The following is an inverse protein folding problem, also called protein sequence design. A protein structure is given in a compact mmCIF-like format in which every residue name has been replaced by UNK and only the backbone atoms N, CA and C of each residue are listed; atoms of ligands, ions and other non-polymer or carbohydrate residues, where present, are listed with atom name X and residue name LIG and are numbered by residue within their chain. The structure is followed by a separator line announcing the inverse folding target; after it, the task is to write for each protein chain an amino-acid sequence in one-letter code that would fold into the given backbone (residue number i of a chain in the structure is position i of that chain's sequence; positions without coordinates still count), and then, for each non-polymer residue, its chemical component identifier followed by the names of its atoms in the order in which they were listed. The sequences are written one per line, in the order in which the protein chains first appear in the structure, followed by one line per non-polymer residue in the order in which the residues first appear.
data_IF_549303547810
#
_entry.id   IF_549303547810
#
_cell.length_a   1.000
_cell.length_b   1.000
_cell.length_c   1.000
_cell.angle_alpha   90.00
_cell.angle_beta   90.00
_cell.angle_gamma   90.00
#
_symmetry.space_group_name_H-M   'P 1'
#
loop_
_entity.id
_entity.type
_entity.pdbx_description
1 polymer ?
#
# COMPACT_ATOMS: atom_id res chain seq x y z
N UNK A 1 16.27 -3.58 19.69
CA UNK A 1 14.97 -4.04 19.99
C UNK A 1 14.62 -5.86 19.25
N UNK A 2 13.84 -6.42 19.69
CA UNK A 2 13.73 -7.41 18.80
C UNK A 2 12.16 -7.73 18.83
N UNK A 3 11.50 -7.27 17.26
CA UNK A 3 10.67 -7.22 16.79
C UNK A 3 9.94 -8.34 16.04
N UNK A 4 8.31 -8.46 15.69
CA UNK A 4 7.77 -9.63 15.71
C UNK A 4 6.78 -9.32 14.68
N UNK A 5 6.89 -9.38 13.15
CA UNK A 5 5.74 -8.70 12.43
C UNK A 5 5.11 -10.03 12.19
N UNK A 6 3.92 -9.68 11.89
CA UNK A 6 2.80 -10.75 11.69
C UNK A 6 1.57 -10.39 10.42
N UNK A 7 1.60 -11.13 9.27
CA UNK A 7 0.88 -11.20 8.09
C UNK A 7 0.44 -12.16 7.89
N UNK A 8 -1.07 -12.30 7.27
CA UNK A 8 -1.60 -13.30 6.77
C UNK A 8 -0.66 -14.14 6.13
N UNK A 9 -0.19 -13.51 4.48
CA UNK A 9 0.76 -14.11 3.53
C UNK A 9 1.17 -12.63 3.00
N UNK A 10 2.33 -12.94 1.86
CA UNK A 10 2.96 -11.84 0.86
C UNK A 10 2.41 -12.00 -0.41
N UNK A 11 1.10 -12.14 -0.78
CA UNK A 11 0.41 -11.75 -1.79
C UNK A 11 1.24 -10.39 -2.47
N UNK A 12 1.16 -10.39 -3.95
CA UNK A 12 1.27 -9.19 -4.20
C UNK A 12 -0.05 -8.10 -4.28
N UNK A 13 0.65 -6.80 -2.60
CA UNK A 13 -0.37 -5.69 -2.30
C UNK A 13 0.42 -4.39 -1.72
N UNK A 14 -0.28 -3.63 -1.02
CA UNK A 14 0.75 -2.67 -0.20
C UNK A 14 0.89 -2.90 1.06
N UNK A 15 0.04 -3.38 1.73
CA UNK A 15 0.23 -4.15 3.43
C UNK A 15 1.82 -5.14 2.86
N UNK A 16 1.88 -5.83 2.11
CA UNK A 16 3.03 -7.10 1.84
C UNK A 16 4.26 -6.24 1.93
N UNK A 17 4.64 -5.55 0.44
CA UNK A 17 5.17 -4.22 0.08
C UNK A 17 5.66 -3.66 1.88
N UNK A 18 4.59 -2.97 2.61
CA UNK A 18 4.95 -1.93 3.58
C UNK A 18 5.51 -2.89 4.48
N UNK A 19 4.88 -3.84 4.62
CA UNK A 19 6.24 -4.85 5.83
C UNK A 19 7.28 -5.39 5.63
N UNK A 20 7.89 -5.86 4.28
CA UNK A 20 8.47 -5.86 3.73
C UNK A 20 9.69 -5.00 3.57
N UNK A 21 9.71 -3.46 3.66
CA UNK A 21 10.43 -2.13 3.53
C UNK A 21 10.49 -1.96 4.79
N UNK A 22 9.45 -1.59 5.87
CA UNK A 22 10.05 -2.09 7.35
C UNK A 22 10.51 -3.17 8.08
N UNK A 23 10.38 -4.11 7.84
CA UNK A 23 11.55 -5.21 7.89
C UNK A 23 13.30 -5.03 7.64
N UNK A 24 13.26 -4.50 6.00
CA UNK A 24 14.68 -4.45 6.23
C UNK A 24 15.23 -3.14 6.60
N UNK A 25 14.17 -1.80 6.72
CA UNK A 25 15.00 -0.64 7.39
C UNK A 25 15.21 -1.09 9.16
N UNK A 26 14.34 -1.66 9.86
CA UNK A 26 14.40 -1.82 11.19
C UNK A 26 15.44 -2.83 11.60
N UNK A 27 15.73 -3.97 10.33
CA UNK A 27 16.91 -4.42 10.63
C UNK A 27 18.37 -3.84 10.49
N UNK A 28 18.33 -2.69 9.11
CA UNK A 28 19.18 -1.54 9.47
C UNK A 28 20.26 -0.76 10.30
N UNK A 29 18.71 -0.56 11.10
CA UNK A 29 18.33 0.38 12.43
C UNK A 29 18.94 -0.90 13.80
N UNK A 30 19.32 -2.31 13.10
CA UNK A 30 20.17 -2.79 14.53
C UNK A 30 18.70 -3.49 15.41
N UNK A 31 17.36 -3.59 14.49
CA UNK A 31 16.61 -4.12 15.28
C UNK A 31 17.13 -5.92 15.20
N UNK A 32 16.73 -6.86 15.90
CA UNK A 32 16.35 -8.22 15.60
C UNK A 32 14.82 -8.28 14.98
N UNK A 33 14.10 -8.19 13.69
CA UNK A 33 13.56 -8.30 13.16
C UNK A 33 13.16 -9.48 12.50
N UNK A 34 11.85 -10.41 12.74
CA UNK A 34 11.30 -11.74 12.18
C UNK A 34 10.02 -11.49 11.65
N UNK A 35 9.89 -12.08 10.65
CA UNK A 35 8.27 -12.17 10.51
C UNK A 35 7.41 -13.42 10.23
N UNK A 36 6.23 -13.19 10.78
CA UNK A 36 5.18 -14.85 10.95
C UNK A 36 4.41 -14.57 9.73
N UNK A 37 4.09 -15.74 8.71
CA UNK A 37 3.23 -15.92 7.64
C UNK A 37 2.65 -16.83 8.38
N UNK A 38 0.71 -16.55 8.60
CA UNK A 38 -0.58 -17.36 9.01
C UNK A 38 0.07 -18.71 7.81
N UNK A 39 -0.65 -18.23 6.81
CA UNK A 39 0.09 -19.58 5.44
C UNK A 39 1.17 -19.71 5.07
N UNK A 40 1.46 -20.81 4.91
CA UNK A 40 2.46 -21.52 3.93
C UNK A 40 2.68 -21.50 2.82
N UNK A 41 2.18 -20.57 2.14
CA UNK A 41 2.44 -20.02 0.74
C UNK A 41 3.59 -18.95 0.44
N UNK A 42 4.48 -19.34 -0.11
CA UNK A 42 5.59 -18.95 -0.53
C UNK A 42 5.26 -18.34 -1.86
N UNK A 43 5.92 -16.99 -1.78
CA UNK A 43 5.46 -16.13 -2.77
C UNK A 43 7.00 -15.08 -2.98
N UNK A 44 6.87 -14.86 -4.28
CA UNK A 44 8.30 -14.04 -4.77
C UNK A 44 8.25 -12.91 -3.79
N UNK A 45 7.95 -12.07 -3.15
CA UNK A 45 8.08 -11.37 -1.91
C UNK A 45 8.71 -12.31 -1.03
N UNK A 46 8.44 -13.08 -0.24
CA UNK A 46 8.49 -13.95 1.05
C UNK A 46 9.97 -14.44 0.11
N UNK A 47 10.24 -14.95 -0.87
CA UNK A 47 11.25 -15.40 -1.26
C UNK A 47 12.71 -14.26 -1.17
N UNK A 48 12.53 -13.47 -1.82
CA UNK A 48 13.53 -11.96 -1.79
C UNK A 48 13.61 -11.63 -0.30
N UNK A 49 12.82 -11.75 0.45
CA UNK A 49 12.88 -11.30 1.82
C UNK A 49 14.37 -12.32 2.71
N UNK A 50 13.34 -13.51 2.36
CA UNK A 50 14.70 -15.29 2.72
C UNK A 50 15.84 -14.67 2.41
N UNK A 51 16.00 -14.57 1.13
CA UNK A 51 17.19 -14.53 0.57
C UNK A 51 18.18 -13.32 0.86
N UNK A 52 17.44 -12.53 1.18
CA UNK A 52 17.67 -11.02 2.07
C UNK A 52 18.55 -11.20 3.45
N UNK A 53 18.05 -12.80 4.06
CA UNK A 53 18.53 -12.86 5.49
C UNK A 53 17.25 -12.95 6.70
N UNK A 54 16.36 -12.59 5.66
CA UNK A 54 15.33 -12.63 6.85
C UNK A 54 14.58 -13.66 7.48
N UNK A 55 14.31 -13.66 8.46
CA UNK A 55 14.02 -14.94 9.20
C UNK A 55 12.12 -15.18 9.28
N UNK A 56 11.51 -15.88 8.43
CA UNK A 56 10.64 -16.16 7.97
C UNK A 56 10.01 -17.06 8.93
N UNK A 57 8.73 -17.10 9.50
CA UNK A 57 7.99 -18.47 9.85
C UNK A 57 6.90 -18.59 9.08
N UNK A 58 6.36 -19.65 8.90
CA UNK A 58 5.29 -20.29 7.90
C UNK A 58 4.47 -21.32 9.11
N UNK A 59 3.14 -20.77 9.87
CA UNK A 59 2.17 -21.31 10.50
C UNK A 59 1.34 -22.75 9.86
N UNK A 60 1.00 -22.40 8.85
CA UNK A 60 0.12 -23.37 8.01
C UNK A 60 -1.05 -23.46 8.70
N UNK A 61 -1.96 -21.95 8.39
CA UNK A 61 -2.95 -21.78 8.46
C UNK A 61 -4.30 -22.16 7.54
N UNK A 62 -5.38 -22.81 8.18
CA UNK A 62 -6.50 -23.35 6.95
C UNK A 62 -7.09 -22.12 6.77
N UNK A 63 -7.69 -22.34 5.27
CA UNK A 63 -8.86 -21.60 4.98
C UNK A 63 -10.01 -21.00 5.99
N UNK A 64 -10.69 -19.80 6.19
CA UNK A 64 -11.30 -19.60 6.97
C UNK A 64 -10.63 -19.26 8.48
N UNK A 65 -11.41 -19.57 9.36
CA UNK A 65 -11.40 -19.09 11.31
C UNK A 65 -10.57 -20.42 11.45
N UNK A 66 -9.32 -20.14 11.90
CA UNK A 66 -8.60 -21.25 12.17
C UNK A 66 -7.99 -20.90 13.74
N UNK A 67 -8.56 -21.60 14.80
CA UNK A 67 -8.28 -21.11 15.94
C UNK A 67 -7.19 -21.79 16.27
N UNK A 68 -6.52 -22.92 16.11
CA UNK A 68 -5.54 -23.39 16.32
C UNK A 68 -4.11 -23.19 15.81
N UNK A 69 -4.02 -21.55 14.91
CA UNK A 69 -3.12 -20.72 15.57
C UNK A 69 -2.56 -19.79 16.32
N UNK A 70 -3.82 -19.92 17.41
CA UNK A 70 -3.35 -19.28 18.38
C UNK A 70 -2.41 -20.01 19.49
N UNK A 71 -2.30 -20.97 19.66
CA UNK A 71 -1.92 -21.84 20.52
C UNK A 71 -0.40 -21.66 19.93
N UNK A 72 -0.14 -22.60 18.59
CA UNK A 72 1.15 -22.00 17.98
C UNK A 72 1.82 -20.45 17.72
N UNK A 73 1.33 -19.42 17.75
CA UNK A 73 1.75 -18.14 17.40
C UNK A 73 2.25 -18.11 18.99
N UNK A 74 1.28 -18.68 20.04
CA UNK A 74 1.53 -18.53 21.99
C UNK A 74 3.12 -19.02 21.71
N UNK A 75 3.23 -20.21 21.70
CA UNK A 75 3.98 -21.13 21.54
C UNK A 75 5.32 -20.57 21.24
N UNK A 76 5.30 -19.67 19.65
CA UNK A 76 6.42 -18.87 18.97
C UNK A 76 6.89 -17.68 20.01
N UNK A 77 5.90 -17.18 20.02
CA UNK A 77 6.19 -15.94 21.15
C UNK A 77 6.80 -16.49 22.19
N UNK A 78 6.20 -16.88 23.23
CA UNK A 78 7.16 -17.40 24.64
C UNK A 78 8.76 -18.32 23.98
N UNK A 79 8.98 -18.35 22.70
CA UNK A 79 10.23 -19.25 22.23
C UNK A 79 10.65 -17.95 22.14
N UNK A 80 10.60 -17.24 21.14
CA UNK A 80 10.97 -15.88 20.35
C UNK A 80 11.07 -14.38 21.09
N UNK A 81 10.70 -14.57 22.11
CA UNK A 81 10.16 -13.80 23.64
C UNK A 81 10.40 -12.09 22.66
N UNK A 82 9.47 -11.67 21.57
CA UNK A 82 9.49 -9.96 21.15
C UNK A 82 9.13 -9.13 22.23
N UNK A 83 9.65 -8.24 22.04
CA UNK A 83 9.63 -6.94 22.85
C UNK A 83 8.05 -6.88 22.40
N UNK A 84 7.88 -6.30 21.35
CA UNK A 84 6.88 -6.01 20.65
C UNK A 84 6.22 -7.06 19.26
N UNK A 85 4.81 -7.04 19.03
CA UNK A 85 4.84 -7.27 18.12
C UNK A 85 4.14 -6.69 17.18
N UNK A 86 4.04 -6.85 15.58
CA UNK A 86 3.19 -5.67 14.75
C UNK A 86 2.53 -6.37 13.89
N UNK A 87 0.86 -5.92 13.66
CA UNK A 87 0.18 -6.45 13.65
C UNK A 87 -0.45 -5.98 11.90
N UNK A 88 -0.46 -7.17 10.55
CA UNK A 88 -1.03 -5.95 9.65
C UNK A 88 -2.44 -6.73 9.01
N UNK A 89 -3.35 -6.29 8.99
CA UNK A 89 -4.40 -7.09 7.91
C UNK A 89 -5.42 -8.00 9.20
N UNK A 90 -5.73 -8.79 8.84
CA UNK A 90 -6.64 -9.51 9.61
C UNK A 90 -6.01 -10.57 10.58
N UNK A 91 -4.95 -10.49 11.56
CA UNK A 91 -4.17 -11.54 11.70
C UNK A 91 -4.13 -10.98 13.27
N UNK A 92 -4.51 -9.57 13.78
CA UNK A 92 -4.92 -8.94 14.67
C UNK A 92 -5.59 -9.88 15.56
N UNK A 93 -6.95 -10.61 15.27
CA UNK A 93 -7.69 -11.48 16.10
C UNK A 93 -6.75 -12.67 16.60
N UNK A 94 -5.95 -13.73 15.98
CA UNK A 94 -5.04 -14.41 16.88
C UNK A 94 -4.01 -13.83 17.29
N UNK A 95 -2.90 -12.76 17.10
CA UNK A 95 -1.59 -12.67 17.59
C UNK A 95 -2.18 -11.65 18.98
N UNK A 96 -3.07 -11.15 19.05
CA UNK A 96 -3.32 -9.99 20.07
C UNK A 96 -3.75 -11.40 21.59
N UNK A 97 -4.82 -12.14 20.84
CA UNK A 97 -4.85 -13.39 21.77
C UNK A 97 -3.58 -14.21 22.15
N UNK A 98 -2.89 -14.87 21.22
CA UNK A 98 -1.71 -15.52 21.53
C UNK A 98 -0.28 -14.88 22.30
N UNK A 99 -0.37 -13.77 22.17
CA UNK A 99 0.12 -12.37 22.85
C UNK A 99 -0.60 -12.24 24.50
N UNK A 100 -1.46 -12.36 24.68
CA UNK A 100 -2.31 -12.18 26.05
C UNK A 100 -1.54 -13.62 26.43
N UNK A 101 -1.73 -15.06 26.05
CA UNK A 101 -1.33 -16.03 26.36
C UNK A 101 0.22 -16.36 26.63
N UNK A 102 0.91 -15.52 25.95
CA UNK A 102 2.38 -15.19 26.86
C UNK A 102 2.98 -14.47 27.43
N UNK A 103 2.09 -14.17 27.90
CA UNK A 103 3.00 -12.78 29.12
C UNK A 103 1.97 -11.66 28.71
N UNK A 104 1.44 -11.31 28.00
CA UNK A 104 1.26 -9.70 27.77
C UNK A 104 2.08 -8.69 26.48
N UNK A 105 2.68 -9.56 25.81
CA UNK A 105 3.07 -8.76 25.09
C UNK A 105 2.69 -7.59 24.13
N UNK A 106 3.48 -6.29 24.38
CA UNK A 106 2.29 -5.10 23.29
C UNK A 106 2.24 -5.57 22.06
N UNK A 107 1.63 -4.84 21.68
CA UNK A 107 0.67 -5.06 20.25
C UNK A 107 0.80 -3.64 19.31
N UNK A 108 1.23 -3.43 18.15
CA UNK A 108 0.97 -2.88 17.20
C UNK A 108 0.03 -3.32 15.94
N UNK A 109 -0.88 -2.56 15.93
CA UNK A 109 -1.79 -2.80 14.73
C UNK A 109 -1.82 -1.92 13.54
N UNK A 110 -1.13 -1.91 12.78
CA UNK A 110 -1.21 -0.94 11.37
C UNK A 110 -2.90 -1.39 10.07
N UNK A 111 -3.71 -0.03 10.25
CA UNK A 111 -4.68 -0.39 9.91
C UNK A 111 -4.69 0.54 8.42
N UNK A 112 -4.63 -0.44 7.69
CA UNK A 112 -4.42 -0.09 5.78
C UNK A 112 -5.52 0.19 5.22
N UNK A 113 -6.45 0.25 5.88
CA UNK A 113 -8.04 0.88 4.84
C UNK A 113 -8.47 1.70 5.71
N UNK A 114 -9.84 2.47 5.78
CA UNK A 114 -10.62 2.95 6.23
C UNK A 114 -11.52 1.77 7.53
N UNK A 115 -11.21 2.47 8.62
CA UNK A 115 -11.69 1.24 9.51
C UNK A 115 -13.13 0.03 9.31
N UNK A 116 -14.00 0.76 8.74
CA UNK A 116 -15.32 0.22 8.26
C UNK A 116 -14.51 -0.90 7.63
N UNK A 117 -14.08 -0.93 6.47
CA UNK A 117 -13.28 -2.08 5.54
C UNK A 117 -12.53 -2.71 5.84
N UNK A 118 -11.70 -1.86 6.65
CA UNK A 118 -10.60 -3.04 7.62
C UNK A 118 -11.09 -3.81 8.82
N UNK A 119 -12.37 -4.20 9.25
CA UNK A 119 -13.13 -4.63 10.11
C UNK A 119 -13.50 -6.04 9.65
N UNK A 120 -13.92 -6.20 8.53
CA UNK A 120 -13.94 -7.36 7.65
C UNK A 120 -15.74 -7.89 8.39
N UNK A 121 -16.15 -7.14 8.90
CA UNK A 121 -17.55 -7.50 9.73
C UNK A 121 -17.86 -7.34 10.98
N UNK A 122 -19.09 -7.31 11.16
CA UNK A 122 -19.34 -6.95 12.78
C UNK A 122 -18.54 -7.67 14.08
N UNK A 123 -18.19 -8.77 14.28
CA UNK A 123 -17.58 -9.64 15.09
C UNK A 123 -16.13 -9.27 15.04
N UNK A 124 -15.81 -8.74 13.85
CA UNK A 124 -14.22 -8.55 14.09
C UNK A 124 -13.97 -6.91 14.12
N UNK A 125 -14.66 -6.48 14.07
CA UNK A 125 -15.11 -4.84 14.58
C UNK A 125 -15.28 -4.91 16.56
N UNK A 126 -16.43 -5.80 17.16
CA UNK A 126 -15.86 -6.09 18.35
C UNK A 126 -14.85 -6.52 18.94
N UNK A 127 -14.06 -7.15 18.45
CA UNK A 127 -13.20 -7.35 19.09
C UNK A 127 -12.08 -6.55 18.69
N UNK A 128 -11.78 -6.35 17.51
CA UNK A 128 -10.66 -4.82 17.32
C UNK A 128 -10.95 -3.76 18.28
N UNK A 129 -12.19 -3.52 18.54
CA UNK A 129 -12.54 -2.46 19.72
C UNK A 129 -12.31 -2.68 21.16
N UNK A 130 -12.95 -3.79 21.65
CA UNK A 130 -12.49 -4.78 22.74
C UNK A 130 -10.52 -4.65 23.03
N UNK A 131 -9.97 -5.16 22.01
CA UNK A 131 -8.35 -4.78 22.07
C UNK A 131 -7.96 -3.66 22.44
N UNK A 132 -8.49 -2.92 21.69
CA UNK A 132 -8.00 -0.99 21.69
C UNK A 132 -8.48 -0.62 22.73
N UNK A 133 -9.67 -0.52 23.50
CA UNK A 133 -9.75 0.16 24.87
C UNK A 133 -9.19 -0.59 25.90
N UNK A 134 -8.85 -2.15 25.74
CA UNK A 134 -7.64 -2.32 26.73
C UNK A 134 -6.33 -2.52 26.66
N UNK A 135 -6.19 -1.62 25.61
CA UNK A 135 -4.64 -1.37 25.29
C UNK A 135 -3.64 -2.39 25.22
N UNK A 136 -4.44 -3.73 24.85
CA UNK A 136 -3.63 -5.23 24.16
C UNK A 136 -2.91 -4.67 22.69
N UNK A 137 -3.72 -3.92 22.09
CA UNK A 137 -3.08 -3.87 20.71
C UNK A 137 -3.41 -1.93 20.50
N UNK A 138 -2.43 -1.47 19.97
CA UNK A 138 -2.48 0.28 19.51
C UNK A 138 -2.76 0.17 18.15
N UNK A 139 -3.57 0.65 17.52
CA UNK A 139 -3.90 1.02 15.88
C UNK A 139 -3.41 1.99 15.75
N UNK A 140 -2.85 1.82 14.47
CA UNK A 140 -1.80 2.90 13.66
C UNK A 140 -2.24 3.23 12.70
N UNK A 141 -2.37 4.49 12.44
CA UNK A 141 -3.52 4.97 11.04
C UNK A 141 -2.64 5.39 10.06
N UNK A 142 -2.60 5.13 8.76
CA UNK A 142 -2.09 5.40 7.49
C UNK A 142 -1.62 6.93 7.01
N UNK A 143 -2.63 6.99 7.59
CA UNK A 143 -3.26 9.05 6.88
C UNK A 143 -4.25 9.99 8.00
N UNK A 144 -4.47 11.05 8.23
CA UNK A 144 -5.16 11.45 9.12
C UNK A 144 -6.64 10.96 8.68
N UNK A 145 -7.47 10.52 7.57
CA UNK A 145 -7.99 10.45 7.13
C UNK A 145 -9.09 9.22 7.78
N UNK A 146 -7.76 8.36 7.21
CA UNK A 146 -7.89 6.58 7.80
C UNK A 146 -7.90 6.68 9.74
N UNK A 147 -6.94 8.02 10.10
CA UNK A 147 -7.15 7.84 11.60
C UNK A 147 -8.05 8.36 12.09
N UNK A 148 -8.89 9.20 11.38
CA UNK A 148 -10.22 9.74 12.17
C UNK A 148 -11.54 8.88 11.74
N UNK A 149 -11.95 7.54 10.66
CA UNK A 149 -12.53 7.00 10.92
C UNK A 149 -12.35 5.75 11.79
N UNK A 150 -10.61 5.33 12.20
CA UNK A 150 -10.90 4.78 13.16
C UNK A 150 -11.26 5.34 14.46
N UNK A 151 -10.98 6.88 14.75
CA UNK A 151 -11.30 7.45 15.78
C UNK A 151 -12.83 7.15 15.94
N UNK A 152 -13.16 7.91 15.44
CA UNK A 152 -15.14 7.56 15.10
C UNK A 152 -15.45 6.47 15.39
N UNK A 153 -15.09 5.28 14.48
CA UNK A 153 -15.58 3.71 14.32
C UNK A 153 -15.50 2.93 15.92
N UNK A 154 -14.43 2.97 16.32
CA UNK A 154 -13.82 2.16 17.27
C UNK A 154 -14.01 3.39 19.08
N UNK A 155 -14.35 4.66 18.49
CA UNK A 155 -14.30 5.76 19.73
C UNK A 155 -12.85 5.69 20.87
N UNK A 156 -11.77 5.86 20.15
CA UNK A 156 -10.52 6.09 20.70
C UNK A 156 -9.64 7.34 20.69
N UNK A 157 -9.66 7.94 21.98
CA UNK A 157 -9.05 9.11 22.39
C UNK A 157 -7.44 9.25 21.17
N UNK A 158 -6.89 8.56 21.16
CA UNK A 158 -5.33 8.36 20.77
C UNK A 158 -5.67 7.58 19.27
N UNK A 159 -4.89 7.63 18.24
CA UNK A 159 -4.48 6.79 17.24
C UNK A 159 -3.22 7.22 16.65
N UNK A 160 -2.13 7.39 16.99
CA UNK A 160 -1.34 7.53 16.10
C UNK A 160 -1.02 7.51 14.37
N UNK A 161 -0.79 8.32 13.52
CA UNK A 161 -0.13 8.39 12.29
C UNK A 161 0.55 8.20 11.49
N UNK A 162 0.85 6.88 11.23
CA UNK A 162 2.20 6.36 10.74
C UNK A 162 2.35 6.41 8.85
N UNK A 163 2.51 7.12 8.21
CA UNK A 163 2.71 7.08 6.87
C UNK A 163 3.11 5.86 6.34
N UNK A 164 2.47 5.63 4.92
CA UNK A 164 3.39 4.00 4.14
C UNK A 164 4.66 4.91 3.68
N UNK A 165 5.92 3.81 3.96
CA UNK A 165 6.94 4.16 3.41
C UNK A 165 7.62 3.33 2.39
N UNK A 166 7.88 3.43 1.40
CA UNK A 166 8.69 2.83 0.73
C UNK A 166 10.51 3.40 0.08
N UNK A 167 10.87 1.90 -0.39
CA UNK A 167 12.60 2.41 -0.40
C UNK A 167 12.62 2.94 -1.58
N UNK A 168 12.94 4.64 -1.53
CA UNK A 168 13.17 5.55 -2.50
C UNK A 168 14.52 5.33 -3.39
N UNK A 169 15.66 4.63 -2.47
CA UNK A 169 16.28 4.53 -3.69
C UNK A 169 16.55 3.06 -4.59
N UNK A 170 15.37 2.90 -4.80
CA UNK A 170 14.85 1.96 -5.88
C UNK A 170 14.44 3.18 -7.04
N UNK A 171 13.96 4.28 -6.65
CA UNK A 171 13.19 4.83 -7.57
C UNK A 171 14.51 5.63 -8.40
N UNK A 172 14.65 5.84 -9.53
CA UNK A 172 14.97 6.78 -10.22
C UNK A 172 14.39 8.06 -10.95
N UNK A 173 15.08 8.67 -10.52
CA UNK A 173 14.35 9.98 -11.15
C UNK A 173 14.24 10.80 -12.29
N UNK A 174 13.00 10.69 -12.54
CA UNK A 174 13.05 11.55 -14.12
C UNK A 174 14.00 12.56 -14.38
N UNK A 175 14.46 12.85 -15.04
CA UNK A 175 15.65 14.22 -16.06
C UNK A 175 14.83 14.70 -16.55
N UNK A 176 14.34 14.23 -17.64
CA UNK A 176 13.47 14.87 -18.63
C UNK A 176 11.60 15.00 -18.96
N UNK A 177 11.32 15.63 -19.54
CA UNK A 177 9.29 15.64 -19.05
C UNK A 177 9.27 16.00 -20.83
N UNK A 178 9.61 15.72 -21.77
CA UNK A 178 9.28 15.79 -22.76
C UNK A 178 8.78 14.29 -22.94
N UNK A 179 7.66 14.24 -24.26
CA UNK A 179 7.36 13.62 -24.78
C UNK A 179 8.04 12.80 -25.72
N UNK A 180 7.84 11.58 -26.01
CA UNK A 180 8.08 10.65 -27.16
C UNK A 180 7.50 10.96 -28.03
N UNK A 181 7.23 10.00 -29.34
CA UNK A 181 6.69 9.38 -30.30
C UNK A 181 5.33 9.07 -30.13
N UNK A 182 5.09 8.20 -28.77
CA UNK A 182 4.66 7.65 -28.17
C UNK A 182 4.35 7.86 -26.70
N UNK A 183 3.14 8.64 -25.97
CA UNK A 183 2.82 8.68 -25.02
C UNK A 183 2.37 7.35 -23.98
N UNK A 184 3.53 7.32 -22.89
CA UNK A 184 3.36 6.23 -22.09
C UNK A 184 2.66 6.45 -20.67
N UNK A 185 1.26 5.78 -20.59
CA UNK A 185 0.54 6.29 -19.46
C UNK A 185 0.71 4.58 -18.64
N UNK A 186 0.61 5.12 -17.20
CA UNK A 186 0.93 3.96 -16.30
C UNK A 186 -0.11 3.60 -15.36
N UNK A 187 -0.83 2.62 -15.17
CA UNK A 187 -1.32 1.92 -14.05
C UNK A 187 -1.12 1.44 -13.58
N UNK A 188 -1.19 0.82 -11.75
CA UNK A 188 -0.26 -0.34 -11.14
C UNK A 188 -1.39 -0.28 -9.84
N UNK A 189 -1.96 -1.60 -10.19
CA UNK A 189 -3.32 -2.20 -8.97
C UNK A 189 -3.79 -2.97 -9.88
N UNK A 190 -4.10 -3.54 -8.41
CA UNK A 190 -4.94 -5.31 -8.45
C UNK A 190 -6.10 -4.74 -9.29
N UNK A 191 -6.41 -5.63 -10.10
CA UNK A 191 -7.97 -5.78 -10.73
C UNK A 191 -9.10 -5.85 -10.03
N UNK A 192 -9.70 -5.46 -9.33
CA UNK A 192 -10.56 -5.30 -8.35
C UNK A 192 -11.50 -4.23 -8.50
N UNK A 193 -12.60 -3.76 -7.96
CA UNK A 193 -13.46 -2.96 -7.67
C UNK A 193 -12.47 -1.74 -7.36
N UNK A 194 -12.19 -1.48 -6.56
CA UNK A 194 -11.49 -0.38 -5.87
C UNK A 194 -10.77 -0.01 -7.13
N UNK A 195 -9.98 -0.65 -7.80
CA UNK A 195 -8.79 0.47 -8.68
C UNK A 195 -9.75 1.09 -9.63
N UNK A 196 -10.71 1.05 -9.84
CA UNK A 196 -11.78 1.16 -11.09
C UNK A 196 -11.19 1.25 -12.84
N UNK A 197 -10.75 -0.19 -13.10
CA UNK A 197 -9.99 -0.50 -14.22
C UNK A 197 -11.07 0.12 -15.32
N UNK A 198 -12.23 0.32 -14.94
CA UNK A 198 -13.46 0.58 -16.26
C UNK A 198 -13.52 1.59 -16.32
N UNK A 199 -13.57 2.46 -15.42
CA UNK A 199 -13.77 4.52 -15.56
C UNK A 199 -12.20 4.64 -16.11
N UNK A 200 -10.90 4.14 -15.69
CA UNK A 200 -10.08 4.05 -16.35
C UNK A 200 -9.92 3.98 -17.88
N UNK A 201 -10.37 2.48 -18.47
CA UNK A 201 -10.51 2.35 -20.15
C UNK A 201 -11.12 3.39 -20.27
N UNK A 202 -12.64 3.73 -19.66
CA UNK A 202 -13.69 4.74 -20.54
C UNK A 202 -12.56 6.11 -20.89
N UNK A 203 -11.95 6.73 -19.25
CA UNK A 203 -11.24 7.68 -19.88
C UNK A 203 -10.03 7.71 -20.80
N UNK A 204 -9.53 6.37 -21.21
CA UNK A 204 -8.31 6.26 -22.10
C UNK A 204 -8.93 6.21 -23.06
N UNK A 205 -10.15 5.55 -23.94
CA UNK A 205 -10.89 5.58 -25.03
C UNK A 205 -11.17 6.92 -25.28
N UNK A 206 -11.52 8.08 -24.42
CA UNK A 206 -11.59 9.56 -24.68
C UNK A 206 -10.15 9.80 -25.18
N UNK A 207 -9.34 9.88 -24.12
CA UNK A 207 -7.98 10.31 -24.84
C UNK A 207 -7.62 9.78 -26.44
N UNK A 208 -7.84 8.78 -26.86
CA UNK A 208 -7.42 8.34 -27.95
C UNK A 208 -8.06 9.04 -28.92
N UNK A 209 -8.92 9.74 -28.46
CA UNK A 209 -9.93 10.73 -29.64
C UNK A 209 -8.88 11.68 -30.09
N UNK A 210 -8.32 12.59 -29.27
CA UNK A 210 -7.64 13.38 -29.26
C UNK A 210 -6.46 13.54 -29.44
N UNK A 211 -5.62 12.54 -28.66
CA UNK A 211 -3.97 12.15 -28.35
C UNK A 211 -3.78 10.41 -29.21
N UNK A 212 -3.94 10.25 -30.35
CA UNK A 212 -3.95 8.70 -30.69
C UNK A 212 -2.58 8.21 -30.32
N UNK A 213 -1.62 8.67 -30.15
CA UNK A 213 -0.32 8.31 -29.98
C UNK A 213 -0.01 7.85 -28.33
N UNK A 214 -1.14 7.84 -27.62
CA UNK A 214 -0.91 7.17 -26.25
C UNK A 214 -0.90 5.68 -26.16
N UNK A 215 -0.39 5.10 -25.19
CA UNK A 215 -0.08 4.13 -24.49
C UNK A 215 -0.82 3.82 -23.58
N UNK A 216 -1.55 2.76 -23.01
CA UNK A 216 -1.80 2.41 -21.21
C UNK A 216 -1.03 1.45 -20.89
N UNK A 217 -0.76 0.98 -20.27
CA UNK A 217 0.27 -0.15 -19.37
C UNK A 217 -0.67 -0.41 -18.24
N UNK A 218 -0.96 -1.47 -17.66
CA UNK A 218 -1.54 -1.85 -16.51
C UNK A 218 -0.99 -3.14 -16.09
N UNK A 219 -0.45 -3.07 -14.94
CA UNK A 219 0.45 -3.84 -14.32
C UNK A 219 -0.75 -4.08 -12.98
N UNK A 220 -0.57 -5.38 -12.67
CA UNK A 220 -1.21 -5.96 -11.79
C UNK A 220 -1.95 -7.31 -12.25
N UNK A 221 -2.82 -8.28 -11.35
CA UNK A 221 -3.88 -9.03 -11.78
C UNK A 221 -5.13 -8.82 -11.04
N UNK A 222 -6.12 -9.91 -10.99
CA UNK A 222 -7.22 -9.69 -10.51
C UNK A 222 -8.18 -10.62 -10.69
N UNK A 223 -9.51 -10.37 -10.73
CA UNK A 223 -10.57 -11.33 -10.74
C UNK A 223 -11.22 -10.61 -11.82
N UNK A 224 -11.16 -9.46 -11.68
CA UNK A 224 -12.01 -8.67 -12.85
C UNK A 224 -10.99 -8.61 -14.38
N UNK A 225 -9.63 -8.92 -14.51
CA UNK A 225 -8.68 -9.09 -15.05
C UNK A 225 -9.05 -9.32 -16.93
N UNK A 226 -10.02 -10.67 -16.61
CA UNK A 226 -10.53 -11.16 -18.20
C UNK A 226 -12.02 -9.95 -18.71
N UNK A 227 -12.51 -9.22 -17.61
CA UNK A 227 -13.86 -8.61 -18.28
C UNK A 227 -12.89 -7.34 -18.40
N UNK A 228 -11.71 -6.47 -18.21
CA UNK A 228 -11.47 -5.25 -18.43
C UNK A 228 -10.68 -5.59 -19.85
N UNK A 229 -10.02 -6.56 -19.94
CA UNK A 229 -9.80 -7.51 -21.12
C UNK A 229 -10.73 -7.14 -22.57
N UNK A 230 -11.74 -8.18 -22.00
CA UNK A 230 -12.54 -7.50 -23.14
C UNK A 230 -13.16 -6.43 -23.18
N UNK A 231 -13.41 -5.78 -22.10
CA UNK A 231 -14.23 -4.51 -21.97
C UNK A 231 -13.34 -3.25 -22.68
N UNK A 232 -12.02 -3.75 -23.14
CA UNK A 232 -11.19 -2.41 -23.66
C UNK A 232 -10.86 -2.92 -25.03
N UNK A 233 -11.32 -4.04 -25.56
CA UNK A 233 -12.14 -4.68 -27.22
C UNK A 233 -12.97 -3.76 -27.46
N UNK A 234 -13.92 -4.02 -26.69
CA UNK A 234 -15.59 -3.71 -26.70
C UNK A 234 -15.58 -1.93 -27.12
N UNK A 235 -14.22 -1.22 -26.23
CA UNK A 235 -14.26 0.00 -26.40
C UNK A 235 -13.40 -0.05 -27.99
N UNK A 236 -13.20 -0.99 -28.57
CA UNK A 236 -12.22 -0.51 -29.65
C UNK A 236 -10.62 -0.15 -29.09
N UNK A 237 -10.24 -0.08 -28.37
CA UNK A 237 -8.63 0.34 -27.61
C UNK A 237 -7.70 -0.46 -27.08
N UNK A 238 -8.27 -1.74 -27.73
CA UNK A 238 -7.29 -2.96 -26.82
C UNK A 238 -6.02 -3.10 -27.58
N UNK A 239 -5.64 -2.33 -28.86
CA UNK A 239 -4.69 -2.04 -29.88
C UNK A 239 -3.63 -1.59 -28.73
N UNK A 240 -3.93 -0.33 -28.27
CA UNK A 240 -3.27 0.62 -27.44
C UNK A 240 -3.48 -0.20 -25.63
N UNK A 241 -3.81 -0.69 -25.34
CA UNK A 241 -4.00 -1.14 -23.76
C UNK A 241 -2.97 -2.14 -23.57
N UNK A 242 -2.06 -2.42 -22.73
CA UNK A 242 -1.16 -3.57 -22.27
C UNK A 242 -1.65 -4.05 -20.86
N UNK A 243 -2.08 -5.33 -20.85
CA UNK A 243 -2.03 -6.18 -19.90
C UNK A 243 -0.57 -6.88 -19.09
N UNK A 244 -0.08 -6.32 -18.53
CA UNK A 244 1.49 -7.02 -18.05
C UNK A 244 1.56 -8.09 -17.00
N UNK A 245 0.33 -7.67 -16.60
CA UNK A 245 0.15 -8.61 -15.38
C UNK A 245 0.59 -8.62 -13.74
N UNK A 246 0.79 -9.52 -12.71
CA UNK A 246 1.85 -9.30 -11.83
C UNK A 246 3.57 -8.68 -12.25
N UNK A 247 3.79 -7.74 -11.56
CA UNK A 247 5.24 -7.43 -11.81
C UNK A 247 6.08 -7.39 -10.14
N UNK A 248 7.07 -8.51 -9.98
CA UNK A 248 7.89 -8.47 -8.95
C UNK A 248 8.84 -6.58 -9.02
N UNK A 249 9.17 -6.70 -9.92
CA UNK A 249 9.92 -5.26 -9.55
C UNK A 249 8.79 -3.66 -11.06
N UNK A 250 8.53 -3.31 -9.97
CA UNK A 250 7.58 -1.89 -10.82
C UNK A 250 8.33 -0.82 -11.63
N UNK A 251 9.44 -0.95 -10.93
CA UNK A 251 10.12 0.65 -11.06
C UNK A 251 10.95 0.87 -12.06
N UNK A 252 11.36 -0.20 -13.31
CA UNK A 252 11.05 -0.06 -14.86
C UNK A 252 10.06 0.63 -15.46
N UNK A 253 9.43 0.22 -15.06
CA UNK A 253 7.88 0.82 -15.83
C UNK A 253 7.58 2.19 -15.51
N UNK A 254 7.75 2.30 -13.81
CA UNK A 254 7.52 3.72 -13.58
C UNK A 254 8.97 5.25 -13.78
N UNK A 255 10.19 4.42 -14.54
CA UNK A 255 11.34 5.11 -15.14
C UNK A 255 10.62 5.55 -16.61
N UNK A 256 10.09 4.18 -17.41
CA UNK A 256 9.93 4.53 -18.96
C UNK A 256 8.41 5.25 -18.91
N UNK A 257 7.55 5.14 -17.78
CA UNK A 257 6.36 5.91 -17.88
C UNK A 257 5.87 7.04 -17.79
N UNK A 258 5.68 8.27 -18.66
CA UNK A 258 5.39 9.40 -18.82
C UNK A 258 4.13 10.18 -18.26
N UNK A 259 3.36 9.63 -17.49
CA UNK A 259 2.53 9.88 -16.72
C UNK A 259 1.86 8.46 -15.71
N UNK A 260 1.55 8.75 -14.69
CA UNK A 260 1.29 7.35 -13.75
C UNK A 260 -0.33 8.03 -13.45
N UNK A 261 -1.55 7.11 -13.42
CA UNK A 261 -2.76 7.32 -12.99
C UNK A 261 -3.33 6.30 -12.00
N UNK A 262 -3.97 6.72 -10.61
CA UNK A 262 -4.91 5.88 -10.03
C UNK A 262 -5.87 6.45 -9.84
N UNK A 263 -7.41 6.31 -10.88
CA UNK A 263 -8.41 6.34 -10.35
C UNK A 263 -9.54 5.81 -9.61
N UNK A 264 -8.79 5.35 -8.34
CA UNK A 264 -9.22 4.00 -7.19
C UNK A 264 -10.37 5.35 -6.71
N UNK A 265 -11.51 4.33 -6.65
CA UNK A 265 -12.66 4.23 -5.71
C UNK A 265 -12.68 5.09 -4.46
N UNK A 266 -11.41 4.08 -3.53
CA UNK A 266 -11.46 4.56 -2.36
C UNK A 266 -9.93 4.26 -2.54
N UNK A 267 -8.92 4.50 -1.25
CA UNK A 267 -7.43 4.14 -0.98
C UNK A 267 -7.30 4.78 0.96
N UNK A 268 -6.62 3.49 1.51
CA UNK A 268 -5.62 3.90 2.02
C UNK A 268 -4.95 5.17 2.07
N UNK A 269 -3.47 4.35 1.86
CA UNK A 269 -2.14 4.88 1.45
C UNK A 269 -1.67 4.10 0.11
N UNK A 270 -2.22 4.43 -0.85
CA UNK A 270 -1.21 3.58 -1.93
C UNK A 270 0.21 3.96 -1.90
N UNK A 271 1.08 2.71 -2.24
CA UNK A 271 2.37 2.80 -2.15
C UNK A 271 3.01 3.30 -3.92
N UNK A 272 1.93 2.99 -4.33
CA UNK A 272 2.14 3.00 -6.29
C UNK A 272 2.24 4.55 -6.14
N UNK A 273 1.66 5.62 -5.58
CA UNK A 273 1.91 7.20 -5.40
C UNK A 273 3.05 7.32 -5.15
N UNK A 274 3.83 7.09 -3.65
CA UNK A 274 4.73 7.26 -3.47
C UNK A 274 5.86 6.24 -3.89
N UNK A 275 5.85 5.72 -5.00
CA UNK A 275 6.53 4.85 -5.76
C UNK A 275 7.25 6.13 -7.22
N UNK A 276 5.83 6.16 -7.95
CA UNK A 276 5.44 7.57 -8.44
C UNK A 276 5.98 8.76 -8.01
N UNK A 277 5.74 9.04 -6.96
CA UNK A 277 6.23 10.36 -6.48
C UNK A 277 7.92 10.69 -6.61
N UNK A 278 8.35 9.21 -5.65
CA UNK A 278 9.73 9.16 -5.87
C UNK A 278 10.78 8.97 -7.67
N UNK A 279 9.59 8.65 -8.23
CA UNK A 279 10.65 8.50 -9.51
C UNK A 279 10.40 10.05 -9.94
N UNK A 280 9.99 10.74 -9.62
CA UNK A 280 9.18 12.04 -10.24
C UNK A 280 8.20 12.17 -11.42
N UNK A 281 7.13 11.56 -11.55
CA UNK A 281 6.27 10.80 -12.87
C UNK A 281 5.22 12.15 -12.45
N UNK A 282 4.65 12.73 -13.04
CA UNK A 282 3.24 13.41 -13.40
C UNK A 282 2.34 12.50 -12.68
N UNK A 283 1.04 13.04 -11.82
CA UNK A 283 0.47 11.95 -11.23
C UNK A 283 -1.18 12.67 -11.36
N UNK A 284 -2.00 12.02 -12.03
CA UNK A 284 -2.61 12.00 -12.09
C UNK A 284 -3.79 10.92 -10.76
N UNK A 285 -4.60 11.05 -9.84
CA UNK A 285 -4.87 10.46 -8.96
C UNK A 285 -6.48 11.05 -8.39
N UNK A 286 -7.33 10.00 -8.30
CA UNK A 286 -8.59 10.05 -7.72
C UNK A 286 -8.07 10.85 -6.21
N UNK A 287 -9.34 12.17 -6.02
CA UNK A 287 -9.26 12.58 -4.28
C UNK A 287 -10.31 11.67 -3.65
N UNK A 288 -9.14 10.83 -3.25
CA UNK A 288 -10.14 9.80 -1.90
C UNK A 288 -8.99 9.45 -1.10
N UNK A 289 -9.65 8.79 0.26
CA UNK A 289 -9.29 8.61 1.38
C UNK A 289 -7.68 9.19 1.61
N UNK A 290 -6.47 8.59 1.74
CA UNK A 290 -5.67 9.53 2.10
C UNK A 290 -4.38 9.94 0.76
N UNK A 291 -5.32 9.83 -0.69
CA UNK A 291 -4.23 10.72 -1.79
C UNK A 291 -4.04 12.11 -1.60
N UNK A 292 -4.77 12.64 -0.88
CA UNK A 292 -5.23 14.71 -0.58
C UNK A 292 -3.91 14.42 0.37
N UNK A 293 -3.58 13.78 1.14
CA UNK A 293 -2.42 13.60 2.10
C UNK A 293 -0.75 13.46 1.77
N UNK A 294 -0.96 12.81 0.42
CA UNK A 294 -0.05 12.75 -0.23
C UNK A 294 0.71 13.53 -1.06
N UNK A 295 -0.45 14.23 -2.38
CA UNK A 295 -0.51 15.11 -3.43
C UNK A 295 -1.36 16.23 -3.11
N UNK A 296 -0.49 17.83 -3.68
CA UNK A 296 -1.30 18.51 -3.36
C UNK A 296 -1.73 18.91 -4.99
N UNK A 297 -2.54 18.93 -5.07
CA UNK A 297 -3.69 19.40 -6.16
C UNK A 297 -3.10 20.80 -6.94
N UNK A 298 -3.10 20.15 -8.29
CA UNK A 298 -2.46 21.31 -9.04
C UNK A 298 -0.15 21.80 -8.88
N UNK A 299 0.14 21.35 -7.98
CA UNK A 299 1.42 21.37 -6.75
C UNK A 299 1.74 20.18 -7.67
N UNK A 300 1.95 19.13 -7.04
CA UNK A 300 2.15 18.22 -7.22
C UNK A 300 1.78 17.03 -7.49
N UNK A 301 0.18 17.00 -8.19
CA UNK A 301 0.01 16.35 -8.89
C UNK A 301 -1.46 16.78 -9.48
N UNK A 302 -2.22 16.43 -10.18
CA UNK A 302 -3.69 16.29 -10.47
C UNK A 302 -4.42 15.17 -9.56
N UNK A 303 -5.77 16.29 -8.80
CA UNK A 303 -6.63 15.28 -7.97
C UNK A 303 -7.79 15.45 -9.04
N UNK A 304 -8.69 14.33 -9.12
CA UNK A 304 -9.65 14.73 -10.27
C UNK A 304 -11.09 13.47 -9.06
N UNK A 305 -12.40 13.63 -9.53
CA UNK A 305 -12.83 12.58 -9.27
C UNK A 305 -12.87 11.18 -9.51
N UNK A 306 -13.79 10.55 -9.48
CA UNK A 306 -13.34 9.03 -10.15
C UNK A 306 -14.03 9.13 -11.77
N UNK A 307 -14.89 10.04 -11.88
CA UNK A 307 -15.40 10.64 -13.39
C UNK A 307 -14.13 10.26 -14.43
N UNK A 308 -14.82 9.34 -15.78
CA UNK A 308 -13.77 9.57 -16.97
C UNK A 308 -13.42 10.49 -17.55
N UNK A 309 -14.33 11.23 -17.45
CA UNK A 309 -13.89 12.93 -18.19
C UNK A 309 -13.06 13.38 -17.63
N UNK A 310 -13.32 13.80 -16.14
CA UNK A 310 -12.24 14.08 -14.99
C UNK A 310 -10.69 13.73 -15.55
N UNK A 311 -10.52 12.56 -15.16
CA UNK A 311 -9.52 11.92 -15.23
C UNK A 311 -9.12 11.97 -16.95
N UNK A 312 -9.27 11.90 -17.74
CA UNK A 312 -9.31 12.33 -19.51
C UNK A 312 -8.67 13.92 -19.58
N UNK A 313 -9.48 14.37 -19.38
CA UNK A 313 -9.18 16.00 -19.39
C UNK A 313 -8.01 16.42 -18.31
N UNK A 314 -7.62 16.15 -17.09
CA UNK A 314 -6.36 15.69 -15.95
C UNK A 314 -5.21 15.05 -17.10
N UNK A 315 -5.59 14.41 -17.92
CA UNK A 315 -4.45 13.32 -19.07
C UNK A 315 -3.47 14.62 -20.04
N UNK A 316 -4.78 15.18 -20.42
CA UNK A 316 -5.08 16.02 -21.90
C UNK A 316 -3.80 17.19 -21.38
N UNK A 317 -4.35 17.98 -20.15
CA UNK A 317 -3.72 18.85 -19.80
C UNK A 317 -1.56 18.78 -19.35
N UNK A 318 -2.03 17.10 -18.93
CA UNK A 318 -0.68 17.07 -18.91
C UNK A 318 0.32 16.74 -20.04
N UNK A 319 -0.39 15.95 -21.03
CA UNK A 319 0.36 15.70 -22.44
C UNK A 319 0.54 17.17 -23.33
N UNK A 320 -0.62 18.01 -23.18
CA UNK A 320 0.20 19.28 -23.52
C UNK A 320 1.02 20.51 -23.24
N UNK A 321 1.30 19.96 -21.85
CA UNK A 321 1.87 21.05 -21.74
C UNK A 321 3.62 20.53 -20.61
N UNK A 322 4.40 20.38 -21.16
CA UNK A 322 5.82 20.14 -20.66
C UNK A 322 6.19 20.72 -19.38
N UNK A 323 6.01 22.03 -19.25
CA UNK A 323 6.24 22.68 -18.08
C UNK A 323 4.95 22.15 -17.00
N UNK A 324 3.78 21.79 -17.03
CA UNK A 324 3.05 21.14 -15.87
C UNK A 324 3.85 19.94 -15.77
N UNK A 325 4.14 18.93 -16.57
CA UNK A 325 4.43 17.63 -16.24
C UNK A 325 5.48 18.40 -15.57
N UNK A 326 6.68 18.68 -15.81
CA UNK A 326 8.02 19.46 -14.95
C UNK A 326 7.92 19.97 -13.39
N UNK A 327 6.91 20.50 -13.35
CA UNK A 327 6.58 21.37 -12.36
C UNK A 327 6.14 20.43 -11.22
N UNK A 328 4.56 19.36 -11.63
CA UNK A 328 4.29 18.69 -11.03
C UNK A 328 5.15 17.28 -10.46
N UNK A 329 6.19 17.07 -11.56
CA UNK A 329 7.07 15.83 -11.18
C UNK A 329 8.04 16.32 -10.31
N UNK A 330 8.75 17.28 -10.58
CA UNK A 330 9.27 17.87 -9.55
C UNK A 330 9.21 17.82 -8.16
N UNK A 331 7.61 18.53 -7.79
CA UNK A 331 7.40 18.77 -6.73
C UNK A 331 6.88 17.64 -6.06
N UNK A 332 6.50 16.69 -6.77
CA UNK A 332 6.08 15.03 -6.49
C UNK A 332 7.42 14.45 -6.07
N UNK A 333 8.59 14.57 -6.69
CA UNK A 333 9.92 14.06 -6.33
C UNK A 333 10.90 14.66 -5.29
N UNK A 334 10.36 16.12 -4.48
CA UNK A 334 10.57 16.09 -3.42
C UNK A 334 9.69 16.35 -1.93
N UNK A 335 8.25 16.53 -2.43
CA UNK A 335 7.38 15.71 -1.22
C UNK A 335 7.38 14.15 -0.86
N UNK A 336 8.27 12.85 -2.08
CA UNK A 336 8.24 12.15 -1.51
C UNK A 336 9.24 11.50 -0.25
N UNK A 337 10.07 12.17 -0.12
CA UNK A 337 11.03 11.91 1.47
C UNK A 337 10.23 11.75 2.73
N UNK A 338 9.07 12.47 2.70
CA UNK A 338 8.01 12.05 3.88
C UNK A 338 7.82 10.71 3.81
N UNK A 339 7.60 10.28 2.69
CA UNK A 339 7.18 8.71 2.89
C UNK A 339 8.52 7.64 2.44
N UNK A 340 9.78 8.01 3.16
CA UNK A 340 10.55 7.35 2.41
C UNK A 340 10.45 6.04 3.89
N UNK A 341 10.88 4.62 3.58
CA UNK A 341 10.71 3.65 4.47
C UNK A 341 11.79 3.68 6.08
N UNK A 342 12.51 4.70 5.32
CA UNK A 342 13.40 5.23 6.79
C UNK A 342 12.64 6.42 7.41
N UNK A 343 12.12 7.16 7.35
CA UNK A 343 10.73 7.75 8.17
C UNK A 343 9.79 7.26 8.48
N UNK A 344 9.18 6.13 7.49
CA UNK A 344 8.53 5.20 8.47
C UNK A 344 9.03 4.24 9.62
N UNK A 345 9.98 3.58 9.49
CA UNK A 345 10.71 3.01 10.33
C UNK A 345 10.68 3.67 11.53
N UNK A 346 11.56 4.95 11.42
CA UNK A 346 11.45 5.74 12.79
C UNK A 346 10.63 6.15 13.72
N UNK A 347 9.55 6.43 12.71
CA UNK A 347 8.14 6.92 13.42
C UNK A 347 7.82 5.44 14.48
N UNK A 348 7.49 4.32 13.94
CA UNK A 348 7.20 3.22 14.63
C UNK A 348 7.80 2.61 15.07
N UNK A 349 9.71 2.82 15.59
CA UNK A 349 10.51 2.67 16.50
C UNK A 349 10.40 3.94 17.82
N UNK A 350 9.94 5.06 17.69
CA UNK A 350 9.13 5.71 18.40
C UNK A 350 8.18 5.39 19.42
N UNK A 351 6.97 4.90 18.71
CA UNK A 351 5.60 4.45 19.41
C UNK A 351 6.34 2.37 19.72
N UNK A 352 7.10 2.12 19.22
CA UNK A 352 7.60 0.59 19.83
C UNK A 352 8.20 0.91 21.43
N UNK A 353 9.19 1.86 21.24
CA UNK A 353 9.74 2.20 22.57
C UNK A 353 8.78 2.74 23.56
N UNK A 354 7.46 4.08 23.25
CA UNK A 354 6.58 4.19 23.67
C UNK A 354 5.78 3.16 24.49
N UNK A 355 5.33 2.10 24.05
CA UNK A 355 4.58 1.06 24.31
C UNK A 355 5.83 0.00 25.82
N UNK A 356 6.94 0.03 25.17
CA UNK A 356 7.44 -1.30 26.02
C UNK A 356 8.27 -0.24 27.18
N UNK A 357 8.51 0.66 27.28
CA UNK A 357 8.79 1.90 28.18
C UNK A 357 7.15 2.24 29.29
N UNK A 358 5.97 1.55 29.18
CA UNK A 358 5.16 1.74 29.98
C UNK A 358 5.13 0.47 31.03
N UNK A 359 6.02 -0.92 30.65
CA UNK A 359 6.06 -1.77 31.53
C UNK A 359 7.09 -1.79 32.70
#
# INVERSE_FOLDING_TARGET
MKLLQIIPNFCFGGAETMCENLTYVLGELGHDVAVVSLFDERTEISSRMEAAGVRIRYLGKKPGLDMSVVPKLAKLFREERPDVIHTHLNVILYAVMAARLAGGIPCVHTVHNVAKVEAEGTAQAILNRFYYHRGWSVPVALSPEVQRTVTEFYGLDRVPVIFNGVNLHRCIPKRAYGLGDTVSLLHIGRFDEQKNHAGLLQAFAKLLKTHPNCCLNLLGDGHLRADMENYARELGIGHAVRFLGNQSDVYPFLHDADIFLLPSKYEGMPMTIIEAMGTGLPIVASRVGGVPDMLRDGESGLLTGCDPDEVCAACEKLIDSEELRRTLGQNALADSARFSAETMAKRYCEEYERLTAKK
#
